data_IF_786046820260
#
_entry.id   IF_786046820260
#
_cell.length_a   1.000
_cell.length_b   1.000
_cell.length_c   1.000
_cell.angle_alpha   90.00
_cell.angle_beta   90.00
_cell.angle_gamma   90.00
#
_symmetry.space_group_name_H-M   'P 1'
#
loop_
_entity.id
_entity.type
_entity.pdbx_description
1 polymer ?
#
# COMPACT_ATOMS: atom_id res chain seq x y z
N UNK A 1 -10.17 -5.52 -15.95
CA UNK A 1 -8.57 -5.63 -16.65
C UNK A 1 -7.81 -5.83 -15.74
N UNK A 2 -6.61 -7.13 -15.67
CA UNK A 2 -5.62 -6.96 -15.50
C UNK A 2 -4.62 -5.71 -15.81
N UNK A 3 -3.94 -4.90 -15.00
CA UNK A 3 -3.05 -4.15 -15.24
C UNK A 3 -1.79 -4.76 -15.11
N UNK A 4 -0.92 -4.99 -16.23
CA UNK A 4 0.46 -6.16 -15.86
C UNK A 4 1.77 -5.10 -15.05
N UNK A 5 2.68 -5.63 -14.46
CA UNK A 5 2.88 -5.15 -13.28
C UNK A 5 3.68 -4.03 -13.85
N UNK A 6 4.29 -4.19 -14.89
CA UNK A 6 5.07 -2.80 -15.73
C UNK A 6 4.00 -1.61 -15.73
N UNK A 7 2.84 -1.63 -16.37
CA UNK A 7 1.86 -0.70 -16.15
C UNK A 7 1.86 -0.38 -15.11
N UNK A 8 1.48 -0.82 -13.69
CA UNK A 8 1.00 -0.52 -12.44
C UNK A 8 2.59 0.65 -12.15
N UNK A 9 3.32 0.41 -12.60
CA UNK A 9 4.91 0.53 -12.20
C UNK A 9 4.86 2.12 -12.88
N UNK A 10 5.00 1.79 -14.22
CA UNK A 10 4.84 3.32 -15.22
C UNK A 10 3.95 4.46 -14.98
N UNK A 11 2.49 4.12 -14.24
CA UNK A 11 1.25 5.33 -14.05
C UNK A 11 1.37 5.49 -12.47
N UNK A 12 2.08 4.92 -12.17
CA UNK A 12 2.42 5.65 -10.33
C UNK A 12 2.74 7.11 -10.50
N UNK A 13 1.85 7.87 -10.00
CA UNK A 13 2.17 8.86 -9.59
C UNK A 13 1.90 9.62 -8.27
N UNK A 14 2.18 10.87 -7.87
CA UNK A 14 1.92 11.64 -6.62
C UNK A 14 0.88 12.26 -6.86
N UNK A 15 -0.55 11.51 -5.66
CA UNK A 15 -1.44 12.07 -5.90
C UNK A 15 -1.49 12.58 -4.30
N UNK A 16 -2.54 13.99 -4.55
CA UNK A 16 -2.34 14.57 -3.80
C UNK A 16 -3.97 15.09 -3.52
N UNK A 17 -4.74 14.33 -3.86
CA UNK A 17 -6.37 14.78 -4.16
C UNK A 17 -7.35 13.74 -3.69
N UNK A 18 -7.43 13.33 -3.24
CA UNK A 18 -8.34 12.22 -2.27
C UNK A 18 -9.94 12.56 -2.10
N UNK A 19 -10.75 11.39 -2.18
CA UNK A 19 -12.17 11.61 -1.84
C UNK A 19 -11.93 11.18 -0.32
N UNK A 20 -12.92 12.54 0.30
CA UNK A 20 -13.23 12.07 1.89
C UNK A 20 -14.21 11.55 2.13
N UNK A 21 -14.91 10.90 1.49
CA UNK A 21 -16.27 10.09 1.51
C UNK A 21 -15.73 8.63 0.81
N UNK A 22 -14.38 8.22 0.81
CA UNK A 22 -14.04 7.05 0.25
C UNK A 22 -13.28 6.31 1.53
N UNK A 23 -13.94 5.64 2.22
CA UNK A 23 -12.82 5.26 3.12
C UNK A 23 -12.48 3.64 2.40
N UNK A 24 -11.15 3.14 3.19
CA UNK A 24 -10.89 2.13 2.66
C UNK A 24 -11.01 0.98 3.62
N UNK A 25 -11.70 -0.21 3.29
CA UNK A 25 -11.95 -1.71 4.20
C UNK A 25 -10.43 -1.68 4.49
N UNK A 26 -10.73 -2.35 5.98
CA UNK A 26 -9.29 -2.61 6.68
C UNK A 26 -8.18 -4.05 6.22
N UNK A 27 -9.21 -5.02 5.58
CA UNK A 27 -8.60 -6.03 4.73
C UNK A 27 -7.74 -5.49 3.45
N UNK A 28 -8.34 -4.00 2.83
CA UNK A 28 -7.25 -3.32 1.64
C UNK A 28 -6.24 -3.37 2.39
N UNK A 29 -6.11 -2.72 3.50
CA UNK A 29 -5.22 -2.09 4.25
C UNK A 29 -3.76 -3.26 5.12
N UNK A 30 -4.75 -4.43 5.41
CA UNK A 30 -3.88 -5.51 5.92
C UNK A 30 -3.48 -5.98 4.47
N UNK A 31 -4.05 -6.37 3.23
CA UNK A 31 -3.32 -6.86 2.47
C UNK A 31 -2.19 -6.00 1.49
N UNK A 32 -2.07 -4.95 1.74
CA UNK A 32 -0.99 -4.09 1.15
C UNK A 32 -0.08 -3.95 2.05
N UNK A 33 0.03 -3.76 3.31
CA UNK A 33 0.91 -4.45 4.91
C UNK A 33 1.66 -5.92 4.01
N UNK A 34 0.55 -7.03 4.37
CA UNK A 34 1.12 -8.49 3.88
C UNK A 34 2.27 -8.02 2.53
N UNK A 35 1.98 -7.30 1.44
CA UNK A 35 2.86 -7.05 0.48
C UNK A 35 3.71 -6.62 0.29
N UNK A 36 4.01 -5.45 1.27
CA UNK A 36 4.91 -4.24 1.72
C UNK A 36 6.02 -5.31 2.52
N UNK A 37 5.64 -6.18 3.14
CA UNK A 37 6.53 -6.86 3.90
C UNK A 37 6.99 -7.95 3.17
N UNK A 38 6.84 -7.95 2.17
CA UNK A 38 7.96 -9.15 1.06
C UNK A 38 9.31 -8.31 0.51
N UNK A 39 9.08 -7.12 0.73
CA UNK A 39 10.79 -6.03 0.07
C UNK A 39 11.46 -7.04 1.08
N UNK A 40 12.58 -6.86 0.62
CA UNK A 40 13.54 -7.40 1.17
C UNK A 40 14.56 -6.31 2.19
N UNK A 41 15.04 -6.89 3.43
CA UNK A 41 15.32 -5.83 4.36
C UNK A 41 16.83 -6.72 4.91
N UNK A 42 18.13 -5.93 4.82
CA UNK A 42 19.43 -5.71 5.41
C UNK A 42 19.22 -6.88 6.21
N UNK A 43 19.80 -8.22 6.50
CA UNK A 43 19.75 -9.29 7.22
C UNK A 43 17.91 -10.10 8.02
N UNK A 44 17.40 -9.68 6.95
CA UNK A 44 15.82 -9.93 7.18
C UNK A 44 15.09 -9.38 8.02
N UNK A 45 15.79 -8.29 8.90
CA UNK A 45 15.65 -7.35 9.89
C UNK A 45 13.83 -6.91 10.09
N UNK A 46 13.50 -6.88 9.03
CA UNK A 46 11.89 -6.08 9.00
C UNK A 46 12.21 -5.01 9.85
N UNK A 47 13.16 -4.05 9.78
CA UNK A 47 13.03 -2.87 10.39
C UNK A 47 11.77 -2.01 10.74
N UNK A 48 10.65 -2.55 9.80
CA UNK A 48 9.53 -1.31 9.82
C UNK A 48 8.49 -1.26 10.69
N UNK A 49 8.24 -0.71 10.90
CA UNK A 49 6.83 -0.30 11.66
C UNK A 49 5.40 0.22 11.10
N UNK A 50 4.30 -0.06 10.64
CA UNK A 50 3.38 0.40 9.96
C UNK A 50 2.52 0.44 11.10
N UNK A 51 1.89 2.18 10.50
CA UNK A 51 0.32 2.22 11.67
C UNK A 51 -0.11 2.96 10.66
N UNK A 52 -1.02 2.35 10.44
CA UNK A 52 -2.49 2.79 9.89
C UNK A 52 -3.48 4.26 10.46
N UNK A 53 -3.96 4.97 9.85
CA UNK A 53 -4.95 5.86 10.81
C UNK A 53 -6.31 6.03 9.86
N UNK A 54 -7.96 5.80 10.82
CA UNK A 54 -8.63 6.03 9.52
C UNK A 54 -9.90 6.21 10.84
N UNK A 55 -10.73 7.09 10.35
CA UNK A 55 -11.69 7.48 10.61
C UNK A 55 -12.73 6.43 11.46
N UNK A 56 -13.18 5.36 12.29
CA UNK A 56 -14.30 4.98 12.05
C UNK A 56 -15.85 5.35 12.41
#
# INVERSE_FOLDING_TARGET
>A
MSSSVQNAIESRISINRFQADRPLADETITTLVELATKAPTAFNMQNWRFIAYGLS
#
